data_IF_632411607684
#
_entry.id   IF_632411607684
#
_cell.length_a   1.000
_cell.length_b   1.000
_cell.length_c   1.000
_cell.angle_alpha   90.00
_cell.angle_beta   90.00
_cell.angle_gamma   90.00
#
_symmetry.space_group_name_H-M   'P 1'
#
loop_
_entity.id
_entity.type
_entity.pdbx_description
1 polymer ?
#
# COMPACT_ATOMS: atom_id res chain seq x y z
N UNK A 1 5.51 -20.60 34.45
CA UNK A 1 6.05 -19.54 33.80
C UNK A 1 6.16 -20.19 32.59
N UNK A 2 5.77 -19.83 31.50
CA UNK A 2 5.99 -20.02 29.99
C UNK A 2 6.62 -19.19 29.62
N UNK A 3 7.84 -19.50 28.26
CA UNK A 3 8.52 -18.77 27.83
C UNK A 3 7.23 -17.80 26.51
N UNK A 4 7.23 -16.36 27.07
CA UNK A 4 6.66 -16.00 25.79
C UNK A 4 7.43 -16.14 24.37
N UNK A 5 7.09 -16.70 23.40
CA UNK A 5 8.06 -16.47 21.81
C UNK A 5 7.54 -15.22 21.75
N UNK A 6 8.53 -14.44 21.55
CA UNK A 6 8.16 -12.92 20.76
C UNK A 6 8.46 -13.71 19.48
N UNK A 7 7.37 -13.88 18.98
CA UNK A 7 7.42 -13.42 16.94
C UNK A 7 7.01 -12.86 16.67
N UNK A 8 8.44 -11.66 16.15
CA UNK A 8 8.74 -10.77 16.08
C UNK A 8 8.19 -10.72 14.07
N UNK A 9 7.40 -10.02 13.14
CA UNK A 9 7.64 -9.28 12.34
C UNK A 9 6.93 -10.94 11.88
N UNK A 10 6.57 -11.98 11.86
CA UNK A 10 5.94 -13.15 10.74
C UNK A 10 5.76 -12.64 9.15
N UNK A 11 4.83 -11.69 9.40
CA UNK A 11 3.89 -11.81 8.13
C UNK A 11 4.35 -11.12 7.06
N UNK A 12 5.70 -10.53 6.90
CA UNK A 12 6.43 -9.95 5.78
C UNK A 12 6.70 -10.78 4.78
N UNK A 13 7.43 -12.25 5.39
CA UNK A 13 7.95 -13.41 4.91
C UNK A 13 6.38 -14.17 3.80
N UNK A 14 5.01 -14.12 4.83
CA UNK A 14 4.25 -14.21 4.52
C UNK A 14 3.79 -13.08 2.89
N UNK A 15 4.09 -12.08 2.88
CA UNK A 15 3.08 -10.64 2.00
C UNK A 15 3.53 -11.21 0.80
N UNK A 16 4.71 -11.58 0.02
CA UNK A 16 5.54 -12.21 -1.14
C UNK A 16 5.34 -13.33 -1.39
N UNK A 17 4.79 -14.32 -0.77
CA UNK A 17 3.63 -15.74 -1.22
C UNK A 17 2.67 -15.37 -1.39
N UNK A 18 1.87 -14.39 -0.82
CA UNK A 18 0.29 -14.19 -0.62
C UNK A 18 -0.32 -13.72 -1.59
N UNK A 19 0.66 -12.56 -2.63
CA UNK A 19 0.09 -12.01 -3.56
C UNK A 19 0.23 -12.84 -4.70
N UNK A 20 0.30 -14.11 -4.77
CA UNK A 20 0.16 -14.94 -6.07
C UNK A 20 -1.07 -15.94 -6.31
N UNK A 21 -1.96 -15.57 -5.15
CA UNK A 21 -3.36 -16.39 -5.23
C UNK A 21 -4.68 -15.59 -5.72
N UNK A 22 -4.11 -13.95 -5.79
CA UNK A 22 -5.43 -12.78 -6.12
C UNK A 22 -5.47 -13.18 -8.13
N UNK A 23 -4.36 -13.46 -8.43
CA UNK A 23 -4.12 -13.65 -9.94
C UNK A 23 -4.82 -14.87 -10.71
N UNK A 24 -5.29 -15.38 -9.91
CA UNK A 24 -6.12 -16.78 -10.76
C UNK A 24 -7.29 -16.78 -10.88
N UNK A 25 -8.15 -16.15 -10.80
CA UNK A 25 -10.14 -16.12 -11.22
C UNK A 25 -10.42 -14.98 -12.06
N UNK A 26 -10.12 -14.58 -13.30
CA UNK A 26 -10.67 -14.00 -14.04
C UNK A 26 -12.26 -14.83 -14.47
N UNK A 27 -13.68 -14.17 -14.27
CA UNK A 27 -14.59 -14.71 -15.10
C UNK A 27 -14.94 -13.08 -15.44
N UNK A 28 -14.78 -13.35 -17.00
CA UNK A 28 -15.62 -11.88 -17.70
C UNK A 28 -17.03 -12.03 -17.79
N UNK A 29 -17.65 -11.16 -17.20
CA UNK A 29 -18.76 -10.75 -18.08
C UNK A 29 -19.38 -9.45 -18.63
N UNK A 30 -19.38 -8.99 -19.79
CA UNK A 30 -19.38 -7.68 -20.60
C UNK A 30 -21.17 -7.03 -20.22
N UNK A 31 -21.24 -5.66 -20.17
CA UNK A 31 -22.36 -5.04 -20.56
C UNK A 31 -22.61 -3.08 -20.31
N UNK A 32 -22.83 -2.91 -21.76
CA UNK A 32 -21.92 -1.46 -22.28
C UNK A 32 -23.71 -0.67 -21.88
N UNK A 33 -23.86 0.56 -21.23
CA UNK A 33 -24.84 1.39 -21.88
C UNK A 33 -25.05 3.17 -21.25
N UNK A 34 -24.87 3.64 -22.27
CA UNK A 34 -24.76 4.87 -22.40
C UNK A 34 -25.85 5.73 -21.57
N UNK A 35 -26.01 7.00 -20.55
CA UNK A 35 -27.04 8.21 -21.39
C UNK A 35 -26.94 9.66 -20.65
N UNK A 36 -26.97 10.16 -20.90
CA UNK A 36 -26.70 12.12 -20.68
C UNK A 36 -27.97 12.12 -20.11
N UNK A 37 -27.82 13.64 -19.47
CA UNK A 37 -28.93 14.87 -19.05
C UNK A 37 -28.12 16.19 -18.46
N UNK A 38 -27.86 16.89 -18.84
CA UNK A 38 -28.47 18.16 -18.73
C UNK A 38 -29.18 18.87 -17.58
N UNK A 39 -28.57 19.85 -16.92
CA UNK A 39 -29.07 21.40 -16.59
C UNK A 39 -28.28 22.36 -15.87
N UNK A 40 -27.62 23.40 -15.83
CA UNK A 40 -28.20 24.86 -16.06
C UNK A 40 -28.41 24.98 -14.69
N UNK A 41 -27.46 26.20 -13.99
CA UNK A 41 -28.42 27.14 -13.48
C UNK A 41 -26.77 28.44 -12.86
N UNK A 42 -26.89 29.20 -12.73
CA UNK A 42 -26.26 30.55 -12.37
C UNK A 42 -26.45 30.97 -11.10
N UNK A 43 -25.51 31.69 -10.27
CA UNK A 43 -25.79 32.58 -9.51
C UNK A 43 -24.25 33.20 -9.02
N UNK A 44 -24.62 34.96 -9.43
CA UNK A 44 -23.86 35.70 -8.91
C UNK A 44 -23.85 36.32 -7.05
N UNK A 45 -22.90 36.61 -6.73
CA UNK A 45 -22.98 37.41 -5.41
C UNK A 45 -21.30 37.79 -4.74
N UNK A 46 -20.71 39.23 -5.24
CA UNK A 46 -20.02 39.67 -4.46
C UNK A 46 -19.04 39.65 -3.23
N UNK A 47 -18.00 39.93 -3.52
CA UNK A 47 -16.86 40.83 -2.67
C UNK A 47 -17.19 40.10 -0.84
N UNK A 48 -15.85 40.52 -0.77
CA UNK A 48 -15.45 40.47 1.03
C UNK A 48 -15.33 39.36 2.26
N UNK A 49 -14.29 39.20 2.54
CA UNK A 49 -13.61 39.35 3.54
C UNK A 49 -11.97 38.62 3.75
N UNK A 50 -11.27 39.46 4.28
CA UNK A 50 -9.56 38.91 4.57
C UNK A 50 -10.19 37.67 5.74
N UNK A 51 -9.43 36.78 5.16
CA UNK A 51 -8.89 35.66 6.20
C UNK A 51 -7.52 35.01 5.98
N UNK A 52 -6.66 35.24 6.81
CA UNK A 52 -5.52 34.78 6.98
C UNK A 52 -4.84 33.66 6.48
N UNK A 53 -3.46 33.60 5.62
CA UNK A 53 -2.95 32.67 5.41
C UNK A 53 -3.03 31.17 5.86
N UNK A 54 -3.77 30.24 5.94
CA UNK A 54 -3.80 28.58 5.76
C UNK A 54 -2.70 28.40 4.74
N UNK A 55 -1.92 28.24 5.35
CA UNK A 55 -0.68 27.62 4.31
C UNK A 55 -1.40 26.02 3.91
N UNK A 56 -2.48 26.18 2.46
CA UNK A 56 -2.57 25.07 1.86
C UNK A 56 -1.45 23.77 2.62
N UNK A 57 -2.04 23.02 3.00
CA UNK A 57 -1.07 21.37 3.06
C UNK A 57 -1.01 21.36 1.58
N UNK A 58 0.35 21.24 0.97
CA UNK A 58 0.59 20.71 0.11
C UNK A 58 -0.20 19.38 -0.64
N UNK A 59 -1.02 19.66 -1.77
CA UNK A 59 -1.60 18.36 -2.15
C UNK A 59 -0.78 17.43 -2.21
N UNK A 60 -0.77 16.02 -2.30
CA UNK A 60 0.21 15.37 -2.60
C UNK A 60 0.22 14.77 -3.95
N UNK A 61 1.69 14.70 -4.20
CA UNK A 61 2.31 14.77 -5.68
C UNK A 61 3.12 13.55 -5.38
N UNK A 62 2.88 12.83 -6.38
CA UNK A 62 4.04 11.72 -6.89
C UNK A 62 5.67 12.04 -7.06
N UNK A 63 6.45 11.54 -6.94
CA UNK A 63 7.89 12.89 -6.87
C UNK A 63 8.47 13.26 -7.99
N UNK A 64 7.57 12.90 -8.98
CA UNK A 64 8.36 13.96 -10.29
C UNK A 64 7.48 15.23 -10.36
N UNK A 65 6.63 15.50 -9.14
CA UNK A 65 5.43 16.65 -9.05
C UNK A 65 4.21 16.22 -9.33
N UNK A 66 3.60 15.05 -10.22
CA UNK A 66 2.44 15.37 -10.76
C UNK A 66 1.45 14.72 -9.59
N UNK A 67 0.04 15.96 -9.63
CA UNK A 67 -0.37 15.33 -8.85
C UNK A 67 -1.20 13.99 -8.65
N UNK A 68 -1.48 13.57 -7.61
CA UNK A 68 -2.55 12.41 -7.15
C UNK A 68 -3.75 12.36 -8.22
N UNK A 69 -4.48 11.51 -9.11
CA UNK A 69 -5.19 11.20 -9.68
C UNK A 69 -6.33 10.23 -8.91
N UNK A 70 -6.04 9.49 -8.33
CA UNK A 70 -6.26 7.99 -7.43
C UNK A 70 -7.41 8.85 -6.55
N UNK A 71 -8.61 8.35 -6.34
CA UNK A 71 -9.35 8.64 -5.17
C UNK A 71 -8.82 8.12 -3.69
N UNK A 72 -9.28 8.77 -2.94
CA UNK A 72 -8.76 8.36 -1.63
C UNK A 72 -9.94 7.28 -0.74
N UNK A 73 -8.96 6.36 -0.62
CA UNK A 73 -10.37 5.30 0.09
C UNK A 73 -9.30 4.74 1.32
N UNK A 74 -10.19 3.79 2.16
CA UNK A 74 -9.54 3.33 3.39
C UNK A 74 -9.08 1.82 3.53
N UNK A 75 -8.07 1.22 3.97
CA UNK A 75 -7.58 -0.01 4.09
C UNK A 75 -8.31 -0.22 5.53
N UNK A 76 -9.09 -1.39 5.22
CA UNK A 76 -9.48 -2.27 6.31
C UNK A 76 -9.05 -2.55 7.40
N UNK A 77 -8.84 -2.37 8.65
CA UNK A 77 -7.88 -2.86 9.54
C UNK A 77 -8.14 -3.92 10.33
N UNK A 78 -9.59 -4.08 10.52
CA UNK A 78 -10.42 -5.34 11.12
C UNK A 78 -10.77 -4.25 12.52
N UNK A 79 -11.26 -5.49 13.19
CA UNK A 79 -12.03 -4.68 14.75
C UNK A 79 -11.44 -4.03 15.90
N UNK A 80 -9.65 -4.11 15.50
CA UNK A 80 -9.23 -3.60 16.52
C UNK A 80 -8.76 -1.89 16.57
N UNK A 81 -9.60 -2.06 17.79
CA UNK A 81 -9.65 -0.16 18.14
C UNK A 81 -8.14 0.42 18.13
N UNK A 82 -7.27 -0.53 18.39
CA UNK A 82 -5.66 0.21 18.74
C UNK A 82 -4.91 0.47 17.29
N UNK A 83 -5.50 -0.57 16.45
CA UNK A 83 -5.07 -0.82 15.35
C UNK A 83 -4.93 0.80 14.35
N UNK A 84 -3.92 0.86 13.38
CA UNK A 84 -4.23 1.87 12.64
C UNK A 84 -5.10 2.37 11.53
N UNK A 85 -5.54 3.86 11.46
CA UNK A 85 -6.44 4.17 10.67
C UNK A 85 -5.90 4.05 9.03
N UNK A 86 -5.77 3.85 8.41
CA UNK A 86 -4.86 3.76 7.12
C UNK A 86 -5.43 3.92 6.14
N UNK A 87 -5.26 5.55 5.19
CA UNK A 87 -6.07 5.88 4.23
C UNK A 87 -5.01 5.81 2.78
N UNK A 88 -5.16 5.53 1.52
CA UNK A 88 -4.59 5.57 0.09
C UNK A 88 -4.96 6.43 -0.55
N UNK A 89 -3.94 6.84 -1.71
CA UNK A 89 -5.02 7.32 -3.02
C UNK A 89 -5.25 5.96 -3.81
N UNK A 90 -6.25 5.28 -4.47
CA UNK A 90 -6.16 4.18 -5.39
C UNK A 90 -6.36 4.49 -6.69
N UNK A 91 -5.59 4.44 -7.71
CA UNK A 91 -5.64 4.85 -8.56
C UNK A 91 -6.49 4.28 -9.64
N UNK A 92 -7.01 5.25 -10.83
CA UNK A 92 -8.06 4.47 -11.57
C UNK A 92 -7.51 3.32 -12.26
N UNK A 93 -8.95 2.53 -12.46
CA UNK A 93 -8.49 1.32 -12.19
C UNK A 93 -7.87 -0.11 -11.93
N UNK A 94 -7.91 0.73 -10.03
CA UNK A 94 -7.26 -0.26 -9.18
C UNK A 94 -8.60 -0.58 -8.13
N UNK A 95 -8.87 -1.80 -7.31
CA UNK A 95 -9.40 -2.21 -6.68
C UNK A 95 -9.41 -2.53 -5.37
N UNK A 96 -10.24 -2.58 -4.69
CA UNK A 96 -9.85 -3.57 -3.28
C UNK A 96 -10.05 -5.26 -3.95
N UNK A 97 -9.31 -6.02 -3.54
CA UNK A 97 -9.39 -7.62 -3.62
C UNK A 97 -10.51 -7.99 -2.90
N UNK A 98 -11.20 -8.94 -3.61
CA UNK A 98 -12.22 -9.53 -3.12
C UNK A 98 -12.05 -10.91 -2.24
N UNK A 99 -10.95 -11.56 -2.73
CA UNK A 99 -10.10 -13.03 -2.21
C UNK A 99 -9.15 -12.82 -1.84
N UNK A 100 -9.27 -11.68 -0.39
CA UNK A 100 -7.74 -11.54 0.62
C UNK A 100 -7.26 -12.69 1.04
N UNK A 101 -6.06 -13.14 1.00
CA UNK A 101 -4.89 -14.76 1.59
C UNK A 101 -5.59 -14.12 2.79
N UNK A 102 -5.64 -15.40 3.78
CA UNK A 102 -5.74 -15.52 5.10
C UNK A 102 -4.37 -14.91 5.52
N UNK A 103 -4.33 -13.96 6.41
CA UNK A 103 -3.09 -13.38 6.92
C UNK A 103 -2.74 -11.56 5.91
N UNK A 104 -3.60 -11.27 5.17
CA UNK A 104 -2.98 -10.45 4.68
C UNK A 104 -4.25 -9.50 5.35
N UNK A 105 -4.08 -8.16 5.46
CA UNK A 105 -5.27 -7.58 6.06
C UNK A 105 -5.89 -6.29 4.53
N UNK A 106 -5.69 -6.10 3.81
CA UNK A 106 -6.11 -6.04 3.15
C UNK A 106 -5.37 -6.01 1.24
N UNK A 107 -5.78 -6.21 -0.38
CA UNK A 107 -5.23 -5.91 -1.17
C UNK A 107 -5.69 -5.27 -2.19
N UNK A 108 -4.70 -4.04 -3.03
CA UNK A 108 -5.48 -3.82 -3.85
C UNK A 108 -4.45 -4.45 -5.36
N UNK A 109 -5.42 -4.22 -6.14
CA UNK A 109 -5.54 -4.92 -7.63
C UNK A 109 -5.68 -4.28 -8.56
N UNK A 110 -4.67 -3.93 -9.61
CA UNK A 110 -4.86 -3.46 -11.05
C UNK A 110 -6.23 -4.48 -11.77
N UNK A 111 -6.90 -3.53 -12.46
CA UNK A 111 -7.94 -4.41 -13.50
C UNK A 111 -7.40 -4.64 -14.68
N UNK A 112 -6.16 -4.23 -15.24
CA UNK A 112 -4.81 -4.51 -16.06
C UNK A 112 -4.33 -5.50 -15.84
N UNK A 113 -4.50 -6.65 -16.84
CA UNK A 113 -2.85 -7.39 -16.57
C UNK A 113 -2.16 -7.02 -17.57
N UNK A 114 -0.96 -7.13 -16.89
CA UNK A 114 0.67 -7.02 -17.65
C UNK A 114 0.45 -7.94 -18.82
N UNK A 115 1.60 -8.02 -19.99
CA UNK A 115 2.00 -8.83 -20.73
C UNK A 115 2.27 -10.21 -20.34
N UNK A 116 2.96 -10.38 -19.39
CA UNK A 116 3.18 -11.36 -18.49
C UNK A 116 2.01 -12.35 -18.09
N UNK A 117 0.94 -11.68 -17.99
CA UNK A 117 -0.13 -12.37 -17.36
C UNK A 117 -0.43 -12.04 -16.17
N UNK A 118 0.69 -11.38 -15.41
CA UNK A 118 0.64 -11.23 -13.99
C UNK A 118 -0.20 -10.09 -13.74
N UNK A 119 -1.65 -9.82 -12.96
CA UNK A 119 -1.73 -8.88 -12.36
C UNK A 119 -1.10 -7.83 -11.42
N UNK A 120 -0.83 -6.85 -11.90
CA UNK A 120 -0.17 -5.63 -10.87
C UNK A 120 -1.23 -5.80 -9.59
N UNK A 121 -0.85 -6.04 -7.75
CA UNK A 121 -0.93 -5.65 -6.99
C UNK A 121 -0.44 -5.23 -5.74
N UNK A 122 -1.20 -4.88 -4.53
CA UNK A 122 -0.42 -4.22 -3.62
C UNK A 122 -1.11 -4.97 -2.76
N UNK A 123 -0.27 -5.58 -1.33
CA UNK A 123 -0.83 -6.39 -0.24
C UNK A 123 -0.69 -5.66 0.49
N UNK A 124 -1.47 -5.51 1.79
CA UNK A 124 -1.45 -4.90 2.96
C UNK A 124 -1.78 -5.66 4.31
N UNK A 125 -0.25 -5.58 5.32
CA UNK A 125 -0.68 -6.03 6.68
C UNK A 125 -0.31 -5.41 7.71
N UNK A 126 -1.47 -5.53 8.44
CA UNK A 126 -1.29 -4.59 9.90
C UNK A 126 -1.11 -6.00 10.74
N UNK A 127 0.39 -5.93 11.38
CA UNK A 127 0.83 -6.62 12.06
C UNK A 127 0.71 -6.28 13.96
N UNK A 128 -0.09 -6.22 14.80
CA UNK A 128 0.18 -5.94 16.39
C UNK A 128 1.79 -6.51 17.10
N UNK A 129 2.40 -5.91 17.17
CA UNK A 129 4.13 -6.54 17.78
C UNK A 129 4.04 -6.16 19.26
N UNK A 130 3.24 -5.61 19.90
CA UNK A 130 3.20 -5.92 21.14
C UNK A 130 3.86 -4.72 21.43
N UNK A 131 4.55 -4.78 22.71
CA UNK A 131 5.47 -3.55 23.60
C UNK A 131 6.75 -4.05 22.95
N UNK A 132 7.08 -4.54 21.37
CA UNK A 132 8.58 -4.10 20.99
C UNK A 132 8.45 -2.68 20.74
N UNK A 133 9.87 -2.69 20.60
CA UNK A 133 10.38 -1.43 19.94
C UNK A 133 10.25 -1.08 18.41
N UNK A 134 10.05 0.14 18.19
CA UNK A 134 9.66 0.16 16.66
C UNK A 134 11.22 -0.24 15.91
N UNK A 135 11.86 0.34 16.68
CA UNK A 135 13.55 -0.42 16.02
C UNK A 135 13.28 -1.69 15.94
N UNK A 136 13.19 -2.37 16.97
CA UNK A 136 13.31 -3.95 16.64
C UNK A 136 12.40 -4.64 15.94
N UNK A 137 11.16 -3.66 15.60
CA UNK A 137 10.57 -4.21 14.32
C UNK A 137 11.15 -4.41 13.34
N UNK A 138 11.04 -2.75 13.46
CA UNK A 138 11.48 -2.56 11.60
C UNK A 138 13.00 -3.22 11.22
N UNK A 139 13.56 -3.74 12.41
CA UNK A 139 15.17 -4.72 12.18
C UNK A 139 14.10 -6.23 11.89
N UNK A 140 13.83 -6.70 12.43
CA UNK A 140 12.85 -8.17 12.24
C UNK A 140 12.41 -8.36 10.93
N UNK A 141 11.49 -7.01 10.62
CA UNK A 141 10.85 -6.86 9.24
C UNK A 141 12.14 -6.85 8.43
N UNK A 142 13.32 -6.48 8.67
CA UNK A 142 14.56 -6.38 7.22
C UNK A 142 14.99 -7.34 7.11
N UNK A 143 15.10 -8.02 8.93
CA UNK A 143 15.96 -9.59 8.46
C UNK A 143 14.78 -10.90 7.98
N UNK A 144 13.69 -10.55 8.08
CA UNK A 144 12.78 -11.33 7.41
C UNK A 144 12.64 -11.37 5.70
N UNK A 145 12.59 -10.29 5.47
CA UNK A 145 12.79 -9.80 3.93
C UNK A 145 14.11 -10.64 2.97
N UNK A 146 14.97 -10.38 4.03
CA UNK A 146 16.65 -10.68 3.56
C UNK A 146 16.36 -12.42 3.65
N UNK A 147 15.76 -13.39 4.08
CA UNK A 147 16.00 -14.37 3.68
C UNK A 147 14.85 -15.10 2.61
N UNK A 148 14.28 -14.01 2.12
CA UNK A 148 13.25 -14.42 0.97
C UNK A 148 13.97 -14.86 -0.03
N UNK A 149 13.89 -16.27 -0.19
CA UNK A 149 14.55 -16.89 -1.60
C UNK A 149 14.25 -16.57 -2.97
N UNK A 150 15.41 -16.13 -3.55
CA UNK A 150 15.56 -15.98 -4.66
C UNK A 150 15.10 -13.95 -4.84
N UNK A 151 15.39 -13.51 -3.47
CA UNK A 151 15.10 -12.15 -3.09
C UNK A 151 16.40 -11.21 -3.71
N UNK A 152 16.38 -9.96 -4.75
CA UNK A 152 18.00 -9.49 -5.07
C UNK A 152 17.12 -8.20 -4.69
N UNK A 153 18.04 -7.58 -3.75
CA UNK A 153 17.66 -5.86 -3.55
C UNK A 153 18.23 -5.21 -4.81
N UNK A 154 17.39 -3.84 -4.87
CA UNK A 154 18.00 -3.30 -5.75
C UNK A 154 18.46 -1.49 -4.66
N UNK A 155 17.59 -1.25 -4.07
CA UNK A 155 17.18 -0.04 -2.84
C UNK A 155 16.63 -0.11 -2.35
N UNK A 156 17.33 0.59 -1.05
CA UNK A 156 16.54 0.45 0.77
C UNK A 156 16.65 2.07 0.71
N UNK A 157 15.86 2.58 1.42
CA UNK A 157 15.69 3.81 1.91
C UNK A 157 14.78 3.92 3.17
N UNK A 158 15.07 5.12 4.08
CA UNK A 158 14.09 5.15 5.20
C UNK A 158 13.43 6.26 5.00
N UNK A 159 12.27 6.21 5.79
CA UNK A 159 11.26 7.21 5.26
C UNK A 159 10.54 7.35 6.73
N UNK A 160 9.79 8.38 6.75
CA UNK A 160 8.92 8.83 7.88
C UNK A 160 7.78 9.05 7.01
N UNK A 161 6.45 8.65 7.85
CA UNK A 161 5.26 8.38 7.11
C UNK A 161 4.53 9.15 8.26
N UNK A 162 3.65 10.32 8.39
CA UNK A 162 3.08 11.08 9.51
C UNK A 162 3.82 11.26 10.83
N UNK A 163 5.25 10.89 10.83
CA UNK A 163 6.05 11.05 12.09
C UNK A 163 6.22 9.83 12.88
N UNK A 164 5.64 8.72 11.67
CA UNK A 164 6.14 7.15 11.91
C UNK A 164 7.30 6.70 11.18
N UNK A 165 7.64 5.98 12.09
CA UNK A 165 9.37 5.45 11.62
C UNK A 165 9.24 4.51 10.68
N UNK A 166 9.87 4.38 9.55
CA UNK A 166 9.73 3.25 8.39
C UNK A 166 10.73 2.74 7.77
N UNK A 167 10.88 1.75 6.46
CA UNK A 167 11.60 2.11 6.22
C UNK A 167 10.76 1.55 4.09
N UNK A 168 11.25 2.07 2.83
CA UNK A 168 11.27 1.78 1.61
C UNK A 168 12.53 0.49 0.91
N UNK A 169 11.82 -0.65 0.74
CA UNK A 169 12.93 -1.68 0.19
C UNK A 169 12.37 -1.77 -1.43
N UNK A 170 12.96 -1.76 -1.98
CA UNK A 170 12.75 -2.62 -3.68
C UNK A 170 13.80 -3.37 -4.37
N UNK A 171 13.23 -4.41 -4.84
CA UNK A 171 14.01 -5.18 -5.40
C UNK A 171 13.27 -6.10 -6.65
N UNK A 172 13.85 -7.06 -6.79
CA UNK A 172 13.47 -8.10 -7.56
C UNK A 172 13.00 -9.66 -7.30
N UNK A 173 12.30 -10.37 -7.46
CA UNK A 173 12.11 -11.80 -6.93
C UNK A 173 11.72 -12.44 -7.86
N UNK A 174 11.74 -13.82 -7.72
CA UNK A 174 10.90 -14.80 -9.00
C UNK A 174 10.43 -15.81 -8.27
N UNK A 175 9.14 -15.45 -8.22
CA UNK A 175 7.66 -16.47 -7.84
C UNK A 175 8.06 -18.01 -8.11
N UNK A 176 8.07 -19.02 -7.61
CA UNK A 176 8.10 -20.25 -7.64
C UNK A 176 6.79 -20.52 -9.09
N UNK A 177 5.92 -19.66 -9.24
CA UNK A 177 4.52 -20.33 -10.17
C UNK A 177 4.31 -19.04 -10.91
N UNK A 178 5.73 -17.91 -11.46
CA UNK A 178 5.87 -16.94 -12.47
C UNK A 178 7.30 -17.06 -13.05
N UNK A 179 6.88 -17.22 -14.46
CA UNK A 179 8.11 -17.75 -14.81
C UNK A 179 9.34 -16.35 -15.91
N UNK A 180 8.33 -15.42 -15.15
CA UNK A 180 8.96 -14.19 -15.10
C UNK A 180 9.46 -13.25 -13.65
N UNK A 181 10.76 -12.59 -13.72
CA UNK A 181 10.98 -11.86 -12.40
C UNK A 181 9.88 -10.79 -12.40
N UNK A 182 9.46 -10.80 -11.02
CA UNK A 182 8.23 -9.32 -10.66
C UNK A 182 9.90 -8.69 -9.73
N UNK A 183 9.37 -6.99 -10.48
CA UNK A 183 9.79 -6.33 -8.72
C UNK A 183 8.58 -6.09 -8.12
N UNK A 184 8.95 -5.69 -6.75
CA UNK A 184 8.47 -5.86 -5.75
C UNK A 184 9.21 -4.44 -5.16
N UNK A 185 8.07 -4.00 -4.38
CA UNK A 185 8.57 -2.30 -3.88
C UNK A 185 7.29 -2.43 -2.53
N UNK A 186 8.38 -3.16 -1.31
CA UNK A 186 7.83 -3.12 0.49
C UNK A 186 7.76 -1.89 0.70
N UNK A 187 7.07 -1.02 0.99
CA UNK A 187 6.88 0.03 2.32
C UNK A 187 6.47 -0.56 3.37
N UNK A 188 7.99 -0.46 4.76
CA UNK A 188 7.48 -1.01 6.10
C UNK A 188 7.05 0.36 7.17
N UNK A 189 6.51 0.51 7.73
CA UNK A 189 5.97 1.57 8.91
C UNK A 189 6.18 0.38 10.13
N UNK A 190 6.47 1.24 11.23
CA UNK A 190 6.47 0.99 12.49
C UNK A 190 5.37 2.08 13.15
N UNK A 191 4.08 1.75 13.01
CA UNK A 191 3.00 2.72 13.62
C UNK A 191 3.14 2.77 14.84
N UNK A 192 2.80 3.40 15.80
CA UNK A 192 2.13 3.40 17.57
C UNK A 192 1.63 4.72 17.66
N UNK A 193 0.61 4.61 17.82
CA UNK A 193 -0.24 5.53 18.68
C UNK A 193 -0.16 6.96 19.33
N UNK A 194 0.69 6.26 19.68
CA UNK A 194 1.00 7.24 21.48
C UNK A 194 2.27 6.14 22.21
N UNK A 195 2.91 6.61 23.01
CA UNK A 195 3.74 5.92 23.99
C UNK A 195 3.43 4.58 24.26
N UNK A 196 2.41 4.75 25.19
CA UNK A 196 1.58 3.51 25.86
C UNK A 196 0.77 2.10 24.77
N UNK A 197 0.61 3.15 23.63
CA UNK A 197 -0.10 1.95 22.79
C UNK A 197 1.15 1.09 22.23
N UNK A 198 0.35 -0.17 22.00
CA UNK A 198 0.81 -1.16 21.25
C UNK A 198 2.00 -0.76 19.73
N UNK A 199 2.93 -1.37 19.28
CA UNK A 199 3.66 -1.16 18.16
C UNK A 199 3.04 -2.21 17.04
N UNK A 200 2.22 -1.36 16.02
CA UNK A 200 1.87 -2.23 14.57
C UNK A 200 2.99 -2.22 13.58
N UNK A 201 3.28 -3.05 12.82
CA UNK A 201 3.81 -3.60 11.99
C UNK A 201 3.08 -2.98 10.64
N UNK A 202 2.98 -2.50 10.07
CA UNK A 202 1.95 -1.83 8.54
C UNK A 202 3.39 -2.62 7.43
N UNK A 203 2.83 -3.40 6.92
CA UNK A 203 3.85 -3.42 5.28
C UNK A 203 2.50 -3.23 4.33
N UNK A 204 3.23 -2.61 3.11
CA UNK A 204 2.83 -2.56 1.38
C UNK A 204 3.84 -2.95 0.88
N UNK A 205 3.20 -4.50 -0.12
CA UNK A 205 4.26 -5.16 -0.17
C UNK A 205 3.39 -4.79 -2.28
N UNK A 206 4.02 -4.21 -2.80
CA UNK A 206 3.73 -3.64 -4.42
C UNK A 206 4.13 -4.73 -5.08
N UNK A 207 3.82 -5.47 -5.68
CA UNK A 207 3.91 -6.19 -6.96
C UNK A 207 4.24 -5.76 -8.66
N UNK A 208 4.54 -5.81 -9.64
CA UNK A 208 4.46 -5.59 -10.93
C UNK A 208 5.78 -6.50 -11.78
N UNK A 209 5.25 -6.84 -13.13
CA UNK A 209 6.32 -7.34 -13.69
C UNK A 209 7.01 -6.26 -14.55
N UNK A 210 6.09 -5.61 -15.17
CA UNK A 210 6.82 -4.49 -16.40
C UNK A 210 7.19 -2.93 -15.44
N UNK A 211 8.79 -3.02 -15.68
CA UNK A 211 9.56 -2.08 -14.89
C UNK A 211 9.59 -0.89 -16.47
N UNK A 212 9.12 -1.28 -17.10
CA UNK A 212 9.44 -0.07 -18.67
C UNK A 212 8.22 0.38 -18.58
N UNK A 213 6.88 0.01 -17.67
CA UNK A 213 5.62 0.72 -17.90
C UNK A 213 5.75 1.86 -17.23
N UNK A 214 6.05 2.77 -17.42
CA UNK A 214 5.53 4.14 -16.35
C UNK A 214 4.35 4.52 -16.16
N UNK A 215 3.46 3.94 -16.94
CA UNK A 215 1.66 3.90 -15.88
C UNK A 215 2.19 3.18 -14.66
N UNK A 216 2.11 1.96 -14.74
CA UNK A 216 2.11 0.80 -13.57
C UNK A 216 3.25 1.55 -12.60
N UNK A 217 4.51 1.95 -13.12
CA UNK A 217 4.98 2.32 -11.79
C UNK A 217 4.57 3.65 -10.84
N UNK A 218 4.03 4.66 -11.70
CA UNK A 218 3.48 5.89 -11.29
C UNK A 218 1.94 5.61 -10.18
N UNK A 219 1.26 4.21 -10.77
CA UNK A 219 0.29 4.21 -9.85
C UNK A 219 0.53 3.57 -8.66
N UNK A 220 1.61 2.50 -8.50
CA UNK A 220 2.68 2.12 -7.38
C UNK A 220 2.85 2.93 -6.71
N UNK A 221 3.75 3.95 -7.44
CA UNK A 221 4.31 5.25 -6.26
C UNK A 221 3.17 6.02 -5.64
N UNK A 222 2.18 6.49 -6.57
CA UNK A 222 1.16 6.67 -5.55
C UNK A 222 0.43 6.16 -4.27
N UNK A 223 0.33 4.96 -4.60
CA UNK A 223 -0.18 4.22 -3.55
C UNK A 223 0.88 4.05 -2.48
N UNK A 224 2.22 3.75 -2.84
CA UNK A 224 3.37 4.24 -1.37
C UNK A 224 3.54 5.32 -1.04
N UNK A 225 3.20 6.56 -1.88
CA UNK A 225 3.46 8.39 -1.49
C UNK A 225 2.11 9.01 -0.75
N UNK A 226 1.43 8.07 -1.00
CA UNK A 226 -0.03 8.69 -0.52
C UNK A 226 -0.31 8.05 1.04
N UNK A 227 0.50 7.18 1.46
CA UNK A 227 0.04 6.44 2.61
C UNK A 227 -0.16 7.24 4.09
N UNK A 228 -1.45 7.69 4.51
CA UNK A 228 -1.26 8.30 5.60
C UNK A 228 -2.05 7.62 6.77
N UNK A 229 -2.10 7.81 8.09
CA UNK A 229 -2.35 7.67 9.40
C UNK A 229 -3.03 8.59 9.76
N UNK A 230 -4.51 8.12 10.12
CA UNK A 230 -5.74 8.71 10.98
C UNK A 230 -5.63 8.26 12.49
#
# INVERSE_FOLDING_TARGET
MSPKSNTLALGIASLITAALVLSGCSSSESGDAVSSDTNTSETTASESSASSSSAAAATPTLRDGTPFIGERTTIETGDDPEAPNISVSLPPSWTHGENIPAGVTDALSSNSQEPSGFMPNTTVTVENQGTATKDEVLAAARETIATLDGWTEVKYTEIDVDGQQGFRLSGTWTAPNLDVPLYAVMTVVAYQADDNSPVYLVSFANQFTDTTNMQTSNQVEEINTSIEFG
#
